data_IF_750346058662
#
_entry.id   IF_750346058662
#
_cell.length_a   1.000
_cell.length_b   1.000
_cell.length_c   1.000
_cell.angle_alpha   90.00
_cell.angle_beta   90.00
_cell.angle_gamma   90.00
#
_symmetry.space_group_name_H-M   'P 1'
#
loop_
_entity.id
_entity.type
_entity.pdbx_description
1 polymer ?
#
# COMPACT_ATOMS: atom_id res chain seq x y z
N UNK A 1 -37.68 -32.99 66.21
CA UNK A 1 -36.72 -33.39 64.82
C UNK A 1 -37.55 -33.28 64.10
N UNK A 2 -37.09 -31.60 63.12
CA UNK A 2 -38.34 -31.78 62.19
C UNK A 2 -37.58 -32.05 60.63
N UNK A 3 -37.92 -32.66 59.97
CA UNK A 3 -36.64 -33.40 58.38
C UNK A 3 -37.38 -32.47 57.87
N UNK A 4 -36.39 -31.53 57.30
CA UNK A 4 -36.68 -31.01 55.82
C UNK A 4 -36.20 -31.75 54.75
N UNK A 5 -37.68 -32.27 54.24
CA UNK A 5 -38.10 -33.13 52.94
C UNK A 5 -37.30 -31.40 51.90
N UNK A 6 -36.59 -32.11 51.58
CA UNK A 6 -36.37 -31.52 50.49
C UNK A 6 -36.80 -31.66 49.15
N UNK A 7 -37.60 -30.72 48.25
CA UNK A 7 -38.37 -31.19 47.01
C UNK A 7 -37.65 -31.05 45.95
N UNK A 8 -36.70 -32.24 45.62
CA UNK A 8 -36.29 -32.28 44.37
C UNK A 8 -36.80 -32.49 42.92
N UNK A 9 -37.60 -31.20 42.99
CA UNK A 9 -38.32 -31.63 41.57
C UNK A 9 -37.36 -31.65 40.33
N UNK A 10 -37.35 -33.02 39.75
CA UNK A 10 -37.03 -33.16 38.22
C UNK A 10 -36.86 -32.08 37.31
N UNK A 11 -36.41 -32.22 36.53
CA UNK A 11 -36.46 -31.51 35.09
C UNK A 11 -37.40 -32.34 34.30
N UNK A 12 -38.15 -31.69 33.63
CA UNK A 12 -38.99 -32.27 32.63
C UNK A 12 -38.40 -31.94 30.90
N UNK A 13 -38.93 -33.17 30.29
CA UNK A 13 -38.30 -32.98 29.11
C UNK A 13 -38.63 -32.03 28.30
N UNK A 14 -39.62 -31.64 28.59
CA UNK A 14 -40.41 -30.54 27.30
C UNK A 14 -39.40 -28.90 27.46
N UNK A 15 -38.89 -29.31 28.93
CA UNK A 15 -38.54 -27.97 29.65
C UNK A 15 -36.32 -27.60 29.25
N UNK A 16 -35.73 -29.22 28.61
CA UNK A 16 -34.71 -29.40 28.58
C UNK A 16 -34.73 -29.42 27.06
N UNK A 17 -35.69 -29.76 26.05
CA UNK A 17 -35.61 -29.63 25.02
C UNK A 17 -35.60 -27.94 24.70
N UNK A 18 -36.25 -27.30 25.29
CA UNK A 18 -36.46 -25.96 25.21
C UNK A 18 -35.22 -25.07 25.32
N UNK A 19 -34.65 -25.47 26.47
CA UNK A 19 -33.33 -24.81 26.91
C UNK A 19 -32.36 -25.47 25.47
N UNK A 20 -32.23 -26.85 25.22
CA UNK A 20 -31.66 -26.67 24.11
C UNK A 20 -31.61 -25.78 22.70
N UNK A 21 -32.83 -25.46 22.50
CA UNK A 21 -33.63 -24.78 21.62
C UNK A 21 -32.85 -23.34 21.45
N UNK A 22 -32.99 -22.82 22.67
CA UNK A 22 -32.41 -21.64 22.89
C UNK A 22 -31.13 -21.70 23.21
N UNK A 23 -29.98 -22.18 23.63
CA UNK A 23 -28.96 -22.20 23.28
C UNK A 23 -28.64 -22.65 22.31
N UNK A 24 -28.68 -23.11 21.24
CA UNK A 24 -28.41 -23.31 19.66
C UNK A 24 -28.44 -22.21 19.47
N UNK A 25 -29.30 -21.07 19.04
CA UNK A 25 -29.69 -19.83 18.92
C UNK A 25 -28.76 -18.80 19.26
N UNK A 26 -28.62 -18.85 20.60
CA UNK A 26 -27.74 -18.09 21.06
C UNK A 26 -26.49 -18.50 20.95
N UNK A 27 -25.59 -19.56 20.74
CA UNK A 27 -24.29 -20.36 20.27
C UNK A 27 -24.37 -19.47 18.17
N UNK A 28 -25.37 -19.89 17.64
CA UNK A 28 -24.97 -20.11 16.52
C UNK A 28 -25.02 -18.19 15.88
N UNK A 29 -26.09 -17.05 16.70
CA UNK A 29 -25.45 -15.49 16.98
C UNK A 29 -24.29 -15.57 17.43
N UNK A 30 -23.76 -15.73 18.44
CA UNK A 30 -22.46 -15.82 18.70
C UNK A 30 -20.89 -16.34 17.53
N UNK A 31 -21.34 -17.23 16.99
CA UNK A 31 -20.66 -17.89 16.10
C UNK A 31 -20.62 -16.95 14.50
N UNK A 32 -21.73 -16.43 14.20
CA UNK A 32 -22.05 -15.35 13.27
C UNK A 32 -21.67 -13.97 13.27
N UNK A 33 -21.64 -13.38 14.98
CA UNK A 33 -20.99 -12.02 15.06
C UNK A 33 -19.28 -11.98 15.47
N UNK A 34 -18.61 -13.67 15.84
CA UNK A 34 -17.36 -13.27 16.13
C UNK A 34 -16.53 -13.71 14.47
N UNK A 35 -17.18 -14.15 13.71
CA UNK A 35 -16.80 -14.25 12.38
C UNK A 35 -16.85 -13.27 11.27
N UNK A 36 -18.07 -12.89 11.71
CA UNK A 36 -17.80 -11.06 11.21
C UNK A 36 -16.94 -10.35 11.43
N UNK A 37 -16.44 -9.79 13.10
CA UNK A 37 -15.46 -9.34 13.89
C UNK A 37 -14.40 -9.58 12.90
N UNK A 38 -14.20 -11.01 13.28
CA UNK A 38 -12.49 -11.42 12.41
C UNK A 38 -12.61 -10.86 11.57
N UNK A 39 -13.28 -11.47 10.34
CA UNK A 39 -13.36 -10.78 8.98
C UNK A 39 -12.33 -9.35 9.26
N UNK A 40 -13.49 -8.40 9.89
CA UNK A 40 -13.44 -7.26 9.86
C UNK A 40 -12.18 -6.61 10.37
N UNK A 41 -11.79 -7.56 11.61
CA UNK A 41 -10.21 -7.00 11.81
C UNK A 41 -9.34 -7.73 11.12
N UNK A 42 -9.31 -8.60 10.30
CA UNK A 42 -8.05 -9.27 9.18
C UNK A 42 -7.93 -7.95 8.28
N UNK A 43 -8.86 -7.59 7.54
CA UNK A 43 -8.80 -6.37 6.66
C UNK A 43 -8.63 -5.10 7.07
N UNK A 44 -9.03 -4.68 8.46
CA UNK A 44 -8.21 -3.46 8.93
C UNK A 44 -6.72 -3.63 9.10
N UNK A 45 -6.12 -4.86 9.92
CA UNK A 45 -4.80 -5.00 9.92
C UNK A 45 -4.23 -4.80 8.43
N UNK A 46 -4.44 -5.41 7.68
CA UNK A 46 -3.89 -5.44 6.44
C UNK A 46 -3.95 -4.10 5.74
N UNK A 47 -4.90 -3.21 5.88
CA UNK A 47 -4.89 -2.18 5.08
C UNK A 47 -3.68 -1.08 5.65
N UNK A 48 -3.89 -0.96 7.45
CA UNK A 48 -2.87 -0.45 8.02
C UNK A 48 -1.26 -0.54 7.28
N UNK A 49 -1.21 -2.20 7.70
CA UNK A 49 0.20 -2.55 7.22
C UNK A 49 0.45 -1.89 5.89
N UNK A 50 -0.24 -1.99 4.62
CA UNK A 50 -0.02 -1.52 3.70
C UNK A 50 0.09 0.05 3.60
N UNK A 51 -0.19 0.76 4.08
CA UNK A 51 -0.74 2.62 4.20
C UNK A 51 1.16 2.70 5.42
N UNK A 52 1.42 1.52 5.69
CA UNK A 52 2.68 1.92 6.31
C UNK A 52 3.73 1.24 5.06
N UNK A 53 3.90 0.13 4.57
CA UNK A 53 4.60 -0.14 3.12
C UNK A 53 5.09 1.16 2.49
N UNK A 54 3.77 1.81 1.96
CA UNK A 54 3.52 2.49 1.15
C UNK A 54 4.06 3.73 1.51
N UNK A 55 3.98 4.07 2.40
CA UNK A 55 4.78 5.19 3.13
C UNK A 55 6.47 4.97 3.02
N UNK A 56 7.12 3.93 3.75
CA UNK A 56 7.99 3.34 3.81
C UNK A 56 8.78 3.56 2.64
N UNK A 57 8.10 3.04 1.23
CA UNK A 57 8.62 3.01 -0.17
C UNK A 57 8.90 4.12 -0.66
N UNK A 58 7.37 5.51 -0.19
CA UNK A 58 7.92 6.71 -0.50
C UNK A 58 8.67 7.79 -0.41
N UNK A 59 8.61 7.45 1.18
CA UNK A 59 9.98 8.00 1.80
C UNK A 59 11.13 7.64 1.38
N UNK A 60 11.71 7.05 1.08
CA UNK A 60 12.94 5.57 0.63
C UNK A 60 13.20 6.50 -0.82
N UNK A 61 12.01 6.90 -1.55
CA UNK A 61 11.93 6.94 -3.08
C UNK A 61 12.46 8.81 -3.20
N UNK A 62 11.41 9.29 -2.04
CA UNK A 62 12.15 10.79 -2.04
C UNK A 62 13.38 11.12 -1.46
N UNK A 63 13.68 10.27 -0.72
CA UNK A 63 14.99 10.57 0.04
C UNK A 63 16.03 10.23 -1.19
N UNK A 64 16.14 9.20 -2.01
CA UNK A 64 17.21 8.86 -2.80
C UNK A 64 17.00 9.87 -4.36
N UNK A 65 15.74 10.15 -4.84
CA UNK A 65 15.21 11.34 -5.27
C UNK A 65 16.04 12.63 -5.49
N UNK A 66 15.96 13.08 -3.80
CA UNK A 66 16.54 14.48 -3.77
C UNK A 66 17.86 14.27 -3.60
N UNK A 67 18.78 13.00 -3.03
CA UNK A 67 20.12 13.06 -3.05
C UNK A 67 20.84 13.30 -4.34
N UNK A 68 19.95 13.01 -5.64
CA UNK A 68 20.03 13.07 -7.02
C UNK A 68 20.64 14.55 -7.56
N UNK A 69 21.45 14.49 -8.35
CA UNK A 69 21.54 15.69 -8.90
C UNK A 69 20.76 16.42 -10.22
N UNK A 70 20.49 15.43 -10.87
CA UNK A 70 19.31 15.79 -12.46
C UNK A 70 18.70 14.17 -12.64
N UNK A 71 17.82 14.26 -13.23
CA UNK A 71 16.88 13.46 -14.07
C UNK A 71 17.50 13.09 -15.47
N UNK A 72 17.24 11.99 -15.74
CA UNK A 72 18.19 11.64 -17.32
C UNK A 72 16.66 11.61 -18.00
N UNK A 73 16.98 12.22 -19.19
CA UNK A 73 16.36 11.89 -20.15
C UNK A 73 17.08 12.06 -21.70
N UNK A 74 17.35 10.25 -21.83
CA UNK A 74 18.50 10.28 -23.15
C UNK A 74 17.54 9.15 -23.98
N UNK A 75 17.91 9.07 -25.48
CA UNK A 75 17.28 8.40 -25.89
C UNK A 75 17.23 6.50 -25.93
N UNK A 76 16.07 6.12 -25.34
CA UNK A 76 16.36 4.77 -25.18
C UNK A 76 16.77 4.19 -23.39
N UNK A 77 16.50 5.26 -22.64
CA UNK A 77 16.35 5.01 -21.31
C UNK A 77 15.99 6.29 -20.79
N UNK A 78 14.56 6.81 -20.80
CA UNK A 78 13.90 8.37 -20.46
C UNK A 78 12.96 7.32 -19.18
N UNK A 79 13.68 9.18 -18.54
CA UNK A 79 12.39 9.04 -17.46
C UNK A 79 11.14 9.32 -18.10
N UNK A 80 9.86 8.56 -17.48
CA UNK A 80 8.86 9.08 -18.41
C UNK A 80 7.63 8.98 -16.53
N UNK A 81 6.27 9.07 -17.37
CA UNK A 81 5.18 8.98 -16.11
C UNK A 81 5.34 7.73 -15.27
N UNK A 82 5.68 6.54 -15.80
CA UNK A 82 6.04 5.33 -14.88
C UNK A 82 7.41 5.24 -14.07
N UNK A 83 8.48 5.86 -15.36
CA UNK A 83 10.26 5.29 -14.68
C UNK A 83 10.69 6.48 -14.34
N UNK A 84 11.31 6.61 -13.40
CA UNK A 84 12.24 7.84 -13.14
C UNK A 84 13.64 6.96 -12.96
N UNK A 85 14.66 7.97 -13.94
CA UNK A 85 15.78 7.51 -13.89
C UNK A 85 16.58 9.03 -12.59
N UNK A 86 17.17 8.54 -12.13
CA UNK A 86 18.21 9.96 -11.34
C UNK A 86 19.53 9.24 -11.46
N UNK A 87 20.57 10.49 -11.65
CA UNK A 87 21.87 10.54 -12.15
C UNK A 87 22.43 11.30 -10.94
N UNK A 88 23.55 10.68 -10.16
CA UNK A 88 24.69 11.01 -9.48
C UNK A 88 26.05 11.31 -10.18
N UNK A 89 26.00 12.43 -10.78
CA UNK A 89 27.12 12.64 -11.35
C UNK A 89 28.11 13.56 -10.27
N UNK A 90 28.01 14.45 -9.23
CA UNK A 90 28.47 14.98 -8.24
C UNK A 90 29.52 13.51 -7.58
N UNK A 91 28.55 12.69 -7.11
CA UNK A 91 28.72 11.75 -6.20
C UNK A 91 29.63 10.51 -7.08
N UNK A 92 30.03 10.57 -8.23
CA UNK A 92 30.07 9.83 -9.44
C UNK A 92 29.41 8.36 -8.71
N UNK A 93 28.30 8.22 -8.33
CA UNK A 93 27.34 6.88 -7.77
C UNK A 93 26.88 6.41 -9.65
N UNK A 94 26.46 5.40 -9.97
CA UNK A 94 25.79 4.83 -10.44
C UNK A 94 24.16 5.03 -10.87
N UNK A 95 23.33 5.48 -12.14
CA UNK A 95 21.90 6.14 -11.90
C UNK A 95 21.16 5.43 -11.22
N UNK A 96 20.06 5.78 -10.74
CA UNK A 96 19.52 5.10 -10.15
C UNK A 96 17.86 4.96 -10.69
N UNK A 97 17.08 3.80 -10.71
CA UNK A 97 15.96 3.82 -11.47
C UNK A 97 14.81 3.54 -10.86
N UNK A 98 14.11 3.83 -10.48
CA UNK A 98 12.62 3.30 -10.41
C UNK A 98 11.77 3.07 -11.59
N UNK A 99 11.12 1.92 -11.57
CA UNK A 99 10.48 2.12 -13.03
C UNK A 99 9.12 0.76 -12.13
N UNK A 100 7.66 1.07 -13.03
CA UNK A 100 6.88 0.50 -13.09
C UNK A 100 6.36 0.09 -14.14
N UNK A 101 5.27 -1.14 -14.48
CA UNK A 101 5.53 -2.08 -15.96
C UNK A 101 4.26 -1.40 -15.99
N UNK A 102 3.48 0.12 -15.86
CA UNK A 102 2.35 0.51 -15.98
C UNK A 102 0.80 -0.75 -16.11
N UNK A 103 0.96 -1.44 -15.55
CA UNK A 103 -0.04 -2.85 -15.14
C UNK A 103 -0.30 -3.21 -13.69
N UNK A 104 -1.29 -2.68 -14.08
CA UNK A 104 -2.11 -2.79 -12.19
C UNK A 104 -1.56 -4.04 -11.48
N UNK A 105 -1.43 -3.92 -10.43
CA UNK A 105 -0.73 -5.08 -9.50
C UNK A 105 0.75 -5.25 -9.38
N UNK A 106 1.09 -4.76 -10.49
CA UNK A 106 2.68 -5.24 -10.56
C UNK A 106 3.90 -4.76 -9.73
N UNK A 107 4.61 -5.18 -9.46
CA UNK A 107 5.78 -4.05 -8.39
C UNK A 107 5.98 -2.96 -8.90
N UNK A 108 6.24 -2.35 -8.05
CA UNK A 108 7.51 -0.65 -7.91
C UNK A 108 8.79 -1.50 -7.69
N UNK A 109 9.86 -1.52 -8.80
CA UNK A 109 10.81 -2.05 -8.85
C UNK A 109 12.14 -1.12 -8.55
N UNK A 110 13.33 -1.02 -7.96
CA UNK A 110 14.01 -0.19 -8.26
C UNK A 110 15.56 -1.00 -8.41
N UNK A 111 16.43 -0.03 -9.50
CA UNK A 111 17.65 -0.74 -9.74
C UNK A 111 18.76 0.37 -9.81
N UNK A 112 19.67 0.09 -9.36
CA UNK A 112 21.32 0.84 -9.28
C UNK A 112 21.76 0.46 -10.67
N UNK A 113 22.52 0.98 -11.37
CA UNK A 113 23.15 1.23 -12.47
C UNK A 113 23.15 -0.42 -13.06
N UNK A 114 24.01 -0.91 -13.17
CA UNK A 114 23.80 -2.49 -13.78
C UNK A 114 23.39 -3.74 -12.64
N UNK A 115 23.20 -3.27 -11.54
CA UNK A 115 22.45 -4.48 -11.00
C UNK A 115 21.49 -4.92 -10.73
N UNK A 116 21.12 -5.68 -10.07
CA UNK A 116 19.87 -6.42 -9.78
C UNK A 116 18.77 -5.56 -9.64
N UNK A 117 17.68 -5.75 -10.66
CA UNK A 117 16.52 -4.58 -10.24
C UNK A 117 15.40 -5.38 -9.02
N UNK A 118 15.36 -4.78 -7.70
CA UNK A 118 14.82 -5.33 -6.80
C UNK A 118 12.83 -4.70 -6.27
N UNK A 119 12.51 -5.53 -5.85
CA UNK A 119 10.74 -4.81 -5.44
C UNK A 119 11.01 -3.77 -4.40
N UNK A 120 10.44 -3.19 -4.65
CA UNK A 120 10.47 -1.66 -3.54
C UNK A 120 9.30 -1.98 -2.57
N UNK A 121 8.02 -2.30 -3.74
CA UNK A 121 6.49 -2.27 -3.13
C UNK A 121 5.80 -3.22 -4.35
N UNK A 122 4.91 -3.52 -3.59
CA UNK A 122 4.52 -4.88 -4.70
C UNK A 122 2.61 -4.54 -4.41
N UNK A 123 1.72 -4.67 -5.17
CA UNK A 123 0.35 -4.93 -5.83
C UNK A 123 0.12 -3.27 -5.86
N UNK A 124 1.41 -2.43 -6.87
CA UNK A 124 0.86 -1.32 -7.47
C UNK A 124 -0.36 -1.04 -8.18
N UNK A 125 -1.14 0.04 -7.72
CA UNK A 125 -2.38 0.04 -8.94
C UNK A 125 -1.73 1.14 -9.88
N UNK A 126 -0.41 2.17 -9.64
CA UNK A 126 -0.67 3.15 -10.55
C UNK A 126 0.40 3.69 -9.81
N UNK A 127 1.62 4.14 -10.71
CA UNK A 127 2.76 5.31 -10.08
C UNK A 127 2.67 6.37 -11.22
N UNK A 128 2.63 7.71 -10.90
CA UNK A 128 2.77 8.39 -11.85
C UNK A 128 3.93 9.28 -11.34
N UNK A 129 4.79 10.10 -12.41
CA UNK A 129 6.12 11.01 -11.84
C UNK A 129 5.37 12.24 -12.66
N UNK A 130 5.42 13.53 -12.32
CA UNK A 130 5.22 14.42 -13.26
C UNK A 130 6.29 15.60 -12.75
N UNK A 131 6.52 15.66 -13.55
CA UNK A 131 7.90 16.79 -14.26
C UNK A 131 7.54 18.22 -14.00
N UNK A 132 7.82 19.08 -12.93
CA UNK A 132 7.88 20.72 -13.29
C UNK A 132 9.12 21.27 -13.00
N UNK A 133 8.90 22.34 -13.44
CA UNK A 133 10.09 23.54 -13.35
C UNK A 133 9.92 24.35 -12.34
N UNK A 134 11.19 25.22 -12.07
CA UNK A 134 11.03 25.90 -10.61
C UNK A 134 9.55 27.25 -10.43
N UNK A 135 9.22 27.90 -11.18
CA UNK A 135 7.91 28.00 -11.13
C UNK A 135 6.28 26.83 -11.19
N UNK A 136 6.95 25.82 -10.94
CA UNK A 136 5.42 24.79 -10.96
C UNK A 136 4.70 24.57 -12.36
N UNK A 137 5.19 24.83 -13.58
CA UNK A 137 4.86 24.32 -14.85
C UNK A 137 5.15 23.02 -15.45
N UNK A 138 4.21 22.36 -15.76
CA UNK A 138 4.36 20.81 -16.07
C UNK A 138 5.60 21.36 -17.15
N UNK A 139 7.13 20.33 -17.18
CA UNK A 139 7.58 19.81 -18.46
C UNK A 139 7.68 19.01 -19.29
N UNK A 140 7.66 18.78 -20.83
CA UNK A 140 8.05 17.71 -21.55
C UNK A 140 9.11 17.08 -21.51
N UNK A 141 10.27 18.13 -20.99
CA UNK A 141 11.85 17.58 -20.60
C UNK A 141 12.29 17.59 -19.42
N UNK A 142 12.63 16.21 -19.27
CA UNK A 142 12.18 15.63 -17.42
C UNK A 142 14.24 16.49 -16.71
N UNK A 143 14.59 16.29 -18.06
CA UNK A 143 15.99 17.01 -17.55
C UNK A 143 15.93 17.92 -17.16
N UNK A 144 15.59 18.78 -17.18
CA UNK A 144 14.93 20.17 -16.92
C UNK A 144 14.49 20.33 -15.48
N UNK A 145 13.52 19.53 -14.97
CA UNK A 145 12.74 19.56 -14.07
C UNK A 145 13.49 19.26 -12.33
N UNK A 146 12.95 20.51 -12.07
CA UNK A 146 13.44 20.97 -10.42
C UNK A 146 12.57 20.39 -9.24
N UNK A 147 11.72 20.29 -9.70
CA UNK A 147 10.52 19.16 -8.85
C UNK A 147 9.73 18.43 -9.66
N UNK A 148 9.83 16.97 -8.95
CA UNK A 148 8.39 16.02 -9.41
C UNK A 148 7.74 15.87 -8.17
N UNK A 149 6.50 15.74 -8.67
CA UNK A 149 5.46 15.16 -8.01
C UNK A 149 5.32 13.49 -8.21
N UNK A 150 5.17 12.73 -7.65
CA UNK A 150 4.61 11.57 -7.60
C UNK A 150 3.43 11.46 -7.13
N UNK A 151 2.32 10.90 -7.54
CA UNK A 151 1.39 10.11 -6.93
C UNK A 151 1.32 8.77 -7.42
N UNK A 152 1.70 7.90 -6.07
CA UNK A 152 1.33 6.91 -5.93
C UNK A 152 0.12 5.96 -5.76
N UNK A 153 -0.47 4.89 -6.05
CA UNK A 153 -1.72 4.46 -5.70
C UNK A 153 -1.71 2.94 -5.64
N UNK A 154 -1.77 2.10 -4.16
CA UNK A 154 -1.36 1.11 -3.90
C UNK A 154 -3.01 0.19 -3.54
N UNK A 155 -3.22 -1.25 -4.03
CA UNK A 155 -3.90 -1.98 -3.98
C UNK A 155 -3.95 -2.96 -3.29
N UNK A 156 -4.34 -3.49 -2.32
CA UNK A 156 -3.98 -4.49 -1.67
C UNK A 156 -4.64 -5.73 -1.35
N UNK A 157 -6.37 -5.59 -1.68
CA UNK A 157 -6.95 -6.68 -1.47
C UNK A 157 -7.22 -7.10 -3.40
N UNK A 158 -6.35 -7.31 -4.53
CA UNK A 158 -5.95 -7.31 -5.59
C UNK A 158 -7.70 -7.35 -6.22
N UNK A 159 -8.27 -6.32 -6.12
CA UNK A 159 -9.37 -6.18 -6.98
C UNK A 159 -9.10 -5.15 -8.29
N UNK A 160 -7.85 -4.56 -8.49
CA UNK A 160 -7.38 -3.54 -9.20
C UNK A 160 -7.01 -4.09 -10.97
N UNK A 161 -7.22 -5.33 -10.73
CA UNK A 161 -7.14 -6.08 -12.33
C UNK A 161 -8.87 -5.77 -12.80
N UNK A 162 -9.62 -5.79 -11.47
CA UNK A 162 -11.69 -5.86 -12.05
C UNK A 162 -12.05 -4.20 -12.34
N UNK A 163 -11.11 -3.61 -12.47
CA UNK A 163 -11.69 -2.02 -11.60
C UNK A 163 -11.69 -1.49 -10.55
N UNK A 164 -11.17 -1.92 -9.62
CA UNK A 164 -11.16 -1.61 -8.15
C UNK A 164 -11.08 -0.03 -7.96
N UNK A 165 -11.39 0.25 -6.77
CA UNK A 165 -10.26 1.66 -6.60
C UNK A 165 -8.82 1.36 -5.75
N UNK A 166 -8.07 1.93 -5.79
CA UNK A 166 -7.05 1.23 -5.12
C UNK A 166 -7.45 2.50 -3.47
N UNK A 167 -6.52 1.34 -2.73
CA UNK A 167 -7.07 1.19 -1.21
C UNK A 167 -6.13 2.74 -0.46
N UNK A 168 -5.26 2.53 -1.19
CA UNK A 168 -4.29 3.71 -0.80
C UNK A 168 -3.72 4.49 -2.09
N UNK A 169 -3.64 6.12 -1.24
CA UNK A 169 -3.47 6.93 -1.99
C UNK A 169 -2.51 8.12 -1.43
N UNK A 170 -0.95 8.58 -2.11
CA UNK A 170 -0.33 8.87 -1.60
C UNK A 170 0.45 9.81 -2.81
N UNK A 171 0.00 11.25 -2.37
CA UNK A 171 0.86 12.70 -3.13
C UNK A 171 1.95 12.85 -2.37
N UNK A 172 3.08 13.19 -3.08
CA UNK A 172 4.27 13.53 -2.48
C UNK A 172 5.10 14.66 -3.63
N UNK A 173 5.84 16.05 -3.30
CA UNK A 173 6.51 16.67 -4.44
C UNK A 173 7.89 16.39 -3.46
N UNK A 174 9.23 16.45 -4.31
CA UNK A 174 10.47 16.34 -4.51
C UNK A 174 11.00 17.43 -4.91
N UNK A 175 11.94 17.92 -4.32
CA UNK A 175 12.52 19.36 -4.93
C UNK A 175 14.07 18.43 -5.12
N UNK A 176 14.83 18.87 -6.31
CA UNK A 176 15.89 18.31 -6.28
C UNK A 176 17.01 19.18 -5.46
N UNK A 177 17.67 18.57 -5.12
CA UNK A 177 18.93 19.54 -4.31
C UNK A 177 19.48 20.40 -5.00
N UNK A 178 20.26 19.59 -6.22
CA UNK A 178 21.64 20.21 -7.02
C UNK A 178 21.04 20.63 -8.38
N UNK A 179 19.85 21.36 -8.59
CA UNK A 179 19.45 21.59 -9.60
C UNK A 179 19.92 23.03 -9.97
N UNK A 180 20.71 23.14 -10.75
CA UNK A 180 21.17 24.64 -11.38
C UNK A 180 22.47 25.24 -11.06
N UNK A 181 23.36 24.34 -10.80
CA UNK A 181 24.58 24.88 -9.97
C UNK A 181 25.76 24.14 -11.19
#
# INVERSE_FOLDING_TARGET
>A
MSKNIINNKGFTLIELMVVLVILSLMTLGMVTFFGGGMRSWISGQFQLQAQRETRIALDRMVKEIREGDLIRNESGNDSDSNTIIVSYTVLAEEDLTFNWSGTSGDSLTRKRGSGPSNSVLDNVHSITFTYLNQAGVEMTNESSASKILINLQVDLDGDASTGGNPDVILDTAVDLRNFGY
#
